data_IF_734901340589
#
_entry.id   IF_734901340589
#
_cell.length_a   1.000
_cell.length_b   1.000
_cell.length_c   1.000
_cell.angle_alpha   90.00
_cell.angle_beta   90.00
_cell.angle_gamma   90.00
#
_symmetry.space_group_name_H-M   'P 1'
#
loop_
_entity.id
_entity.type
_entity.pdbx_description
1 polymer ?
#
# COMPACT_ATOMS: atom_id res chain seq x y z
N UNK A 1 -10.15 -8.78 -7.25
CA UNK A 1 -9.67 -9.07 -6.22
C UNK A 1 -9.68 -8.22 -4.96
N UNK A 2 -10.78 -8.72 -3.68
CA UNK A 2 -10.88 -7.78 -3.33
C UNK A 2 -10.47 -8.56 -1.64
N UNK A 3 -10.53 -8.13 -0.67
CA UNK A 3 -10.40 -9.36 0.38
C UNK A 3 -9.77 -8.21 2.16
N UNK A 4 -10.20 -8.79 3.03
CA UNK A 4 -9.97 -7.57 4.10
C UNK A 4 -8.89 -8.83 5.21
N UNK A 5 -7.73 -8.49 5.85
CA UNK A 5 -7.09 -8.89 6.23
C UNK A 5 -7.11 -8.12 7.88
N UNK A 6 -7.65 -8.94 8.40
CA UNK A 6 -8.10 -8.05 9.96
C UNK A 6 -6.85 -9.11 11.20
N UNK A 7 -6.07 -7.72 11.62
CA UNK A 7 -5.36 -8.48 12.81
C UNK A 7 -5.40 -7.38 13.99
N UNK A 8 -4.88 -7.64 15.18
CA UNK A 8 -4.88 -7.34 16.36
C UNK A 8 -5.44 -5.54 16.38
N UNK A 9 -4.29 -5.26 16.05
CA UNK A 9 -4.47 -3.75 15.87
C UNK A 9 -4.51 -2.84 14.13
N UNK A 10 -4.65 -3.65 13.66
CA UNK A 10 -4.79 -3.12 12.25
C UNK A 10 -5.19 -3.92 11.47
N UNK A 11 -6.04 -3.27 10.23
CA UNK A 11 -6.56 -3.81 9.28
C UNK A 11 -6.37 -3.21 8.28
N UNK A 12 -6.27 -4.37 7.01
CA UNK A 12 -6.02 -4.51 5.45
C UNK A 12 -6.89 -4.61 5.00
N UNK A 13 -7.31 -3.46 4.08
CA UNK A 13 -8.29 -3.49 2.84
C UNK A 13 -7.17 -3.90 1.48
N UNK A 14 -7.86 -5.28 0.95
CA UNK A 14 -7.06 -5.22 -0.40
C UNK A 14 -7.87 -4.84 -1.17
N UNK A 15 -7.97 -4.05 -2.86
CA UNK A 15 -8.40 -3.72 -3.08
C UNK A 15 -8.28 -3.68 -4.89
N UNK A 16 -8.51 -4.27 -5.93
CA UNK A 16 -8.38 -3.99 -7.70
C UNK A 16 -8.59 -2.79 -7.72
N UNK A 17 -8.49 -1.98 -8.08
CA UNK A 17 -9.00 -0.58 -8.59
C UNK A 17 -8.80 -0.33 -10.02
N UNK A 18 -8.15 -1.39 -10.71
CA UNK A 18 -8.07 -1.40 -12.21
C UNK A 18 -6.79 -2.47 -12.46
N UNK A 19 -6.56 -3.17 -13.76
CA UNK A 19 -6.33 -3.97 -14.50
C UNK A 19 -4.87 -4.17 -13.96
N UNK A 20 -3.93 -3.21 -13.91
CA UNK A 20 -2.74 -3.12 -12.88
C UNK A 20 -2.28 -2.46 -11.76
N UNK A 21 -3.56 -1.60 -11.08
CA UNK A 21 -3.06 -1.57 -10.03
C UNK A 21 -4.50 -1.91 -8.67
N UNK A 22 -3.66 -2.45 -7.32
CA UNK A 22 -4.24 -2.77 -6.20
C UNK A 22 -3.40 -1.35 -5.44
N UNK A 23 -5.43 -1.28 -4.45
CA UNK A 23 -4.71 -0.71 -3.68
C UNK A 23 -4.74 -1.12 -1.95
N UNK A 24 -4.06 -1.05 -1.17
CA UNK A 24 -3.97 -1.43 0.04
C UNK A 24 -4.46 -0.22 0.96
N UNK A 25 -5.96 -0.62 1.62
CA UNK A 25 -6.03 0.79 2.66
C UNK A 25 -5.59 0.05 3.69
N UNK A 26 -5.12 0.78 4.82
CA UNK A 26 -5.13 0.42 6.09
C UNK A 26 -5.86 1.06 7.33
N UNK A 27 -6.66 0.32 8.39
CA UNK A 27 -7.07 1.14 9.43
C UNK A 27 -6.39 0.90 10.69
N UNK A 28 -6.50 1.88 11.69
CA UNK A 28 -5.55 1.44 12.99
C UNK A 28 -6.55 1.35 14.17
N UNK A 29 -6.52 0.51 14.49
CA UNK A 29 -7.57 -0.13 15.59
C UNK A 29 -7.06 0.61 16.78
N UNK A 30 -5.76 1.13 16.83
CA UNK A 30 -5.45 2.09 18.18
C UNK A 30 -4.27 2.53 17.85
N UNK A 31 -3.88 3.50 18.46
CA UNK A 31 -2.39 4.09 18.06
C UNK A 31 -1.53 2.90 18.49
N UNK A 32 -0.27 3.28 17.63
CA UNK A 32 0.61 2.45 17.34
C UNK A 32 1.97 2.56 18.03
N UNK A 33 2.44 1.36 18.82
CA UNK A 33 3.71 1.74 19.41
C UNK A 33 4.96 1.45 18.39
N UNK A 34 5.85 1.91 17.98
CA UNK A 34 7.35 1.46 16.92
C UNK A 34 7.88 0.07 17.18
N UNK A 35 7.41 -0.56 18.46
CA UNK A 35 7.59 -2.02 19.02
C UNK A 35 6.45 -2.97 17.74
N UNK A 36 5.20 -2.92 17.75
CA UNK A 36 4.39 -3.42 17.23
C UNK A 36 4.82 -3.76 16.17
N UNK A 37 5.32 -3.07 15.15
CA UNK A 37 6.12 -3.06 13.53
C UNK A 37 6.45 -4.42 13.70
N UNK A 38 7.13 -5.03 14.61
CA UNK A 38 7.38 -6.47 14.54
C UNK A 38 6.52 -7.59 14.72
N UNK A 39 4.65 -7.54 14.86
CA UNK A 39 3.73 -7.97 14.66
C UNK A 39 2.39 -8.06 13.64
N UNK A 40 3.04 -6.83 13.28
CA UNK A 40 2.13 -6.42 11.11
C UNK A 40 2.92 -7.08 10.30
N UNK A 41 1.49 -7.71 9.97
CA UNK A 41 2.11 -8.88 8.65
C UNK A 41 1.08 -8.22 7.37
N UNK A 42 2.01 -7.31 6.79
CA UNK A 42 0.57 -7.20 5.50
C UNK A 42 0.77 -8.30 4.02
N UNK A 43 -0.16 -8.13 3.91
CA UNK A 43 -1.05 -8.69 2.79
C UNK A 43 0.33 -9.16 2.09
N UNK A 44 1.07 -10.21 1.40
CA UNK A 44 1.74 -11.18 0.79
C UNK A 44 1.74 -10.72 -0.36
N UNK A 45 2.14 -9.96 -1.69
CA UNK A 45 2.37 -9.90 -2.70
C UNK A 45 2.56 -10.96 -4.22
N UNK A 46 3.69 -11.95 -3.67
CA UNK A 46 3.37 -13.18 -4.30
C UNK A 46 2.45 -13.89 -3.91
N UNK A 47 2.13 -14.24 -2.46
CA UNK A 47 1.11 -15.19 -2.01
C UNK A 47 -0.47 -15.37 -2.46
N UNK A 48 -0.75 -13.71 -2.55
CA UNK A 48 -1.71 -12.93 -2.95
C UNK A 48 -1.73 -12.73 -4.50
N UNK A 49 -0.81 -13.07 -5.11
CA UNK A 49 -0.75 -13.21 -6.76
C UNK A 49 -0.83 -11.43 -7.32
N UNK A 50 -0.39 -10.42 -6.42
CA UNK A 50 -0.48 -9.07 -6.89
C UNK A 50 1.03 -8.64 -6.95
N UNK A 51 1.87 -9.29 -6.60
CA UNK A 51 3.08 -8.47 -7.29
C UNK A 51 3.37 -8.02 -8.58
N UNK A 52 2.97 -8.16 -9.39
CA UNK A 52 2.96 -7.14 -10.89
C UNK A 52 1.96 -6.37 -11.12
N UNK A 53 1.95 -6.01 -10.20
CA UNK A 53 0.83 -4.45 -9.83
C UNK A 53 1.40 -3.34 -9.27
N UNK A 54 0.79 -2.11 -10.08
CA UNK A 54 1.45 -1.33 -8.66
C UNK A 54 0.55 -1.54 -7.44
N UNK A 55 1.14 -1.42 -6.15
CA UNK A 55 0.53 -1.66 -4.80
C UNK A 55 0.44 0.08 -4.83
N UNK A 56 -0.89 0.31 -4.24
CA UNK A 56 -0.94 1.76 -3.83
C UNK A 56 -1.37 1.66 -2.05
N UNK A 57 -0.67 2.74 -1.54
CA UNK A 57 -0.77 2.51 -0.14
C UNK A 57 -1.69 3.49 0.56
N UNK A 58 -2.65 3.49 1.18
CA UNK A 58 -3.25 4.50 1.84
C UNK A 58 -3.96 4.31 3.60
N UNK A 59 -4.08 5.32 4.07
CA UNK A 59 -4.60 5.22 5.68
C UNK A 59 -3.91 6.15 6.25
N UNK A 60 -4.38 6.24 7.62
CA UNK A 60 -4.02 7.58 8.36
C UNK A 60 -3.04 6.43 9.22
N UNK A 61 -1.47 7.20 9.34
CA UNK A 61 -0.66 6.21 10.65
C UNK A 61 0.46 7.48 10.64
N UNK A 62 1.32 6.80 11.79
CA UNK A 62 2.56 7.88 11.60
C UNK A 62 3.70 6.97 10.33
N UNK A 63 4.70 8.15 10.18
CA UNK A 63 4.85 7.81 8.74
C UNK A 63 6.25 6.96 8.89
N UNK A 64 6.34 6.34 9.88
CA UNK A 64 7.44 5.40 10.17
C UNK A 64 6.66 3.76 9.94
N UNK A 65 5.36 4.13 10.27
CA UNK A 65 4.47 2.76 9.46
C UNK A 65 4.88 2.92 8.06
N UNK A 66 4.88 3.77 6.99
CA UNK A 66 4.86 4.01 5.60
C UNK A 66 6.37 3.52 5.17
N UNK A 67 7.12 4.10 6.14
CA UNK A 67 8.68 3.41 6.05
C UNK A 67 8.50 2.04 5.80
N UNK A 68 7.89 1.46 6.67
CA UNK A 68 7.73 -0.34 6.87
C UNK A 68 7.13 -0.98 5.80
N UNK A 69 6.10 -0.37 5.40
CA UNK A 69 5.15 -0.89 4.36
C UNK A 69 5.64 -0.96 2.56
N UNK A 70 6.69 0.50 2.74
CA UNK A 70 7.00 0.31 1.60
C UNK A 70 8.17 -0.88 1.42
N UNK A 71 9.28 -1.36 2.42
CA UNK A 71 10.13 -1.41 2.43
C UNK A 71 9.47 -3.18 2.48
N UNK A 72 8.36 -3.17 2.81
CA UNK A 72 7.67 -4.55 2.55
C UNK A 72 7.31 -4.72 1.19
N UNK A 73 6.49 -3.82 0.45
CA UNK A 73 6.85 -4.17 -0.61
C UNK A 73 7.17 -4.14 -1.97
N UNK A 74 8.57 -3.47 -1.32
CA UNK A 74 9.72 -3.49 -1.92
C UNK A 74 9.57 -4.51 -3.86
N UNK A 75 9.28 -6.03 -3.21
CA UNK A 75 9.60 -6.44 -4.71
C UNK A 75 8.55 -6.42 -5.92
N UNK A 76 7.37 -5.55 -5.25
CA UNK A 76 6.45 -5.48 -6.34
C UNK A 76 6.76 -4.71 -7.71
N UNK A 77 5.92 -4.79 -8.61
CA UNK A 77 5.83 -3.81 -9.66
C UNK A 77 6.46 -2.06 -9.45
N UNK A 78 5.46 -1.54 -8.47
CA UNK A 78 5.82 0.04 -8.21
C UNK A 78 5.14 0.04 -6.96
N UNK A 79 4.96 0.93 -6.45
CA UNK A 79 4.60 1.25 -5.12
C UNK A 79 4.65 3.19 -5.42
N UNK A 80 3.25 3.55 -5.03
CA UNK A 80 3.00 4.56 -4.40
C UNK A 80 1.80 4.79 -3.64
N UNK A 81 1.82 6.07 -2.64
CA UNK A 81 1.32 6.30 -1.67
C UNK A 81 0.27 7.79 -1.75
N UNK A 82 -0.83 7.08 -1.36
CA UNK A 82 -2.13 8.17 -1.51
C UNK A 82 -2.04 9.33 -0.68
N UNK A 83 -1.98 10.44 -1.21
CA UNK A 83 -1.88 11.94 -0.38
C UNK A 83 -3.43 12.82 -1.16
N UNK A 84 -4.49 12.78 0.41
CA UNK A 84 -5.68 13.48 0.16
C UNK A 84 -5.51 14.73 -0.43
N UNK A 85 -4.19 15.35 -0.23
CA UNK A 85 -4.31 16.62 -0.78
C UNK A 85 -4.03 16.84 -2.54
N UNK A 86 -3.61 16.12 -2.71
CA UNK A 86 -3.64 15.96 -4.39
C UNK A 86 -4.26 14.84 -5.07
N UNK A 87 -5.24 14.52 -4.32
CA UNK A 87 -6.77 13.30 -4.97
C UNK A 87 -5.88 12.62 -5.50
N UNK A 88 -4.34 11.89 -5.18
CA UNK A 88 -4.01 10.82 -6.15
C UNK A 88 -3.11 10.24 -5.11
N UNK A 89 -2.63 9.16 -5.80
CA UNK A 89 -1.52 8.54 -5.46
C UNK A 89 -0.06 8.75 -5.78
N UNK A 90 0.94 9.44 -5.64
CA UNK A 90 2.22 9.57 -5.58
C UNK A 90 3.40 8.27 -5.94
N UNK A 91 3.94 8.15 -6.96
CA UNK A 91 4.84 7.04 -6.94
C UNK A 91 6.04 7.34 -6.61
N UNK A 92 6.42 6.49 -5.81
CA UNK A 92 7.80 6.78 -4.82
C UNK A 92 9.07 5.43 -5.06
N UNK A 93 8.69 4.29 -5.51
CA UNK A 93 9.41 3.62 -6.36
C UNK A 93 8.75 2.75 -7.28
N UNK A 94 9.65 2.20 -8.08
CA UNK A 94 9.42 1.85 -9.52
C UNK A 94 10.05 0.77 -10.14
N UNK A 95 10.18 -0.31 -10.57
CA UNK A 95 10.50 -1.58 -11.31
C UNK A 95 10.24 -1.33 -12.43
N UNK A 96 9.14 -0.14 -13.30
CA UNK A 96 8.75 -0.40 -14.47
C UNK A 96 8.65 0.60 -15.44
N UNK A 97 8.92 0.69 -16.42
CA UNK A 97 8.80 1.69 -17.30
C UNK A 97 7.02 2.01 -17.80
N UNK A 98 5.80 1.44 -16.69
CA UNK A 98 4.85 2.03 -16.48
C UNK A 98 4.47 3.44 -16.05
N UNK A 99 5.38 3.41 -14.83
CA UNK A 99 5.33 4.01 -13.77
C UNK A 99 6.24 4.69 -13.38
N UNK A 100 6.50 6.58 -13.72
CA UNK A 100 7.63 7.14 -13.11
C UNK A 100 7.23 7.64 -11.76
N UNK A 101 8.83 7.05 -11.01
CA UNK A 101 9.01 8.04 -10.05
C UNK A 101 8.59 9.77 -10.02
N UNK A 102 7.47 9.84 -9.26
CA UNK A 102 7.06 11.27 -9.28
C UNK A 102 5.27 11.63 -9.86
N UNK A 103 5.31 10.58 -10.11
CA UNK A 103 3.47 11.07 -10.97
C UNK A 103 2.60 10.82 -9.86
N UNK A 104 1.47 10.92 -10.49
CA UNK A 104 0.48 10.73 -9.78
C UNK A 104 -0.49 10.24 -10.36
N UNK A 105 -1.03 8.73 -9.94
CA UNK A 105 -2.14 8.13 -9.87
C UNK A 105 -3.42 8.36 -9.55
N UNK A 106 -4.36 8.50 -10.34
CA UNK A 106 -5.87 8.68 -10.02
C UNK A 106 -6.33 7.52 -9.18
N UNK A 107 -6.90 7.00 -8.62
CA UNK A 107 -7.78 6.06 -7.84
C UNK A 107 -8.86 5.95 -8.47
N UNK A 108 -9.74 7.05 -9.44
CA UNK A 108 -10.69 7.07 -10.15
C UNK A 108 -10.13 7.37 -11.44
N UNK A 109 -11.38 6.90 -12.25
CA UNK A 109 -11.25 7.47 -13.44
C UNK A 109 -12.15 8.44 -14.37
#
# INVERSE_FOLDING_TARGET
MEYLNDEEFITFEVKKIRENAILIHFDLKRELEPADLKNINPPDPVKNKFSNNLVILSGRGPIWLYGFLIHFYHPVKAIAVFDPRLDGAVVVESHSKDFNIGSIVKLEE
#
